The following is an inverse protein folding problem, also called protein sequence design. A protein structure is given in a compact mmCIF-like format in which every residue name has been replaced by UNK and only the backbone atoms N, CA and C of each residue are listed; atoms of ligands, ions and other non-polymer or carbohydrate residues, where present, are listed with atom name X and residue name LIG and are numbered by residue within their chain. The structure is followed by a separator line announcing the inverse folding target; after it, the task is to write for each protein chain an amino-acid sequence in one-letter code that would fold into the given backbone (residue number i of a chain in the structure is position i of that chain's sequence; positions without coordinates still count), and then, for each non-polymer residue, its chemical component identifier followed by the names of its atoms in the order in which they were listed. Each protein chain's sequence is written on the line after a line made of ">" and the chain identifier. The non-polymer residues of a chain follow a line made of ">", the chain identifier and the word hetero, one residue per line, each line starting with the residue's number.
data_IF_066304445272
#
_entry.id   IF_066304445272
#
_cell.length_a   1.000
_cell.length_b   1.000
_cell.length_c   1.000
_cell.angle_alpha   90.00
_cell.angle_beta   90.00
_cell.angle_gamma   90.00
#
_symmetry.space_group_name_H-M   'P 1'
#
loop_
_entity.id
_entity.type
_entity.pdbx_description
1 polymer ?
#
# COMPACT_ATOMS: atom_id res chain seq x y z
N UNK A 1 22.97 22.04 -1.54
CA UNK A 1 24.12 21.77 -2.12
C UNK A 1 23.50 20.17 -2.65
N UNK A 2 23.26 20.31 -4.35
CA UNK A 2 22.90 18.92 -4.80
C UNK A 2 23.69 17.96 -4.76
N UNK A 3 23.21 16.92 -3.79
CA UNK A 3 24.31 15.95 -4.26
C UNK A 3 23.74 15.12 -5.28
N UNK A 4 24.98 15.33 -6.48
CA UNK A 4 24.45 14.63 -8.05
C UNK A 4 24.57 12.83 -8.08
N UNK A 5 23.72 12.45 -7.67
CA UNK A 5 23.51 10.71 -7.51
C UNK A 5 23.20 10.52 -8.80
N UNK A 6 24.64 10.13 -9.68
CA UNK A 6 24.32 9.75 -11.39
C UNK A 6 23.26 8.08 -11.08
N UNK A 7 22.10 8.70 -11.44
CA UNK A 7 20.93 7.81 -11.31
C UNK A 7 20.61 7.00 -13.20
N UNK A 8 21.01 5.39 -13.14
CA UNK A 8 20.52 5.51 -14.54
C UNK A 8 18.99 4.71 -14.07
N UNK A 9 17.92 5.21 -14.92
CA UNK A 9 16.91 4.68 -15.58
C UNK A 9 17.24 3.80 -16.56
N UNK A 10 16.86 2.06 -16.43
CA UNK A 10 16.86 1.25 -17.07
C UNK A 10 15.35 0.70 -17.41
N UNK A 11 14.18 1.35 -18.76
CA UNK A 11 13.25 0.32 -19.12
C UNK A 11 13.14 -1.18 -19.85
N UNK A 12 12.48 -1.63 -19.09
CA UNK A 12 12.22 -3.07 -19.58
C UNK A 12 10.78 -3.19 -20.19
N UNK A 13 10.77 -3.52 -21.55
CA UNK A 13 9.45 -4.33 -22.18
C UNK A 13 9.56 -5.64 -21.75
N UNK A 14 9.17 -6.01 -20.91
CA UNK A 14 8.84 -7.47 -20.68
C UNK A 14 7.76 -8.01 -19.84
N UNK A 15 7.14 -9.24 -19.97
CA UNK A 15 5.83 -9.54 -19.32
C UNK A 15 6.20 -9.80 -17.40
N UNK A 16 7.62 -10.07 -17.41
CA UNK A 16 8.24 -10.25 -15.86
C UNK A 16 9.33 -9.96 -15.75
N UNK A 17 9.51 -9.41 -13.99
CA UNK A 17 10.93 -8.94 -14.11
C UNK A 17 12.27 -10.09 -14.34
N UNK A 18 13.32 -9.67 -15.14
CA UNK A 18 14.36 -10.42 -14.91
C UNK A 18 14.78 -10.78 -13.92
N UNK A 19 15.27 -11.86 -13.34
CA UNK A 19 16.29 -12.19 -11.90
C UNK A 19 17.73 -11.33 -12.56
N UNK A 20 18.11 -11.26 -13.03
CA UNK A 20 19.85 -10.87 -13.64
C UNK A 20 19.99 -9.78 -15.00
N UNK A 21 19.77 -8.72 -14.74
CA UNK A 21 20.63 -7.42 -15.43
C UNK A 21 21.99 -7.62 -16.46
N UNK A 22 22.72 -8.05 -17.26
CA UNK A 22 23.64 -7.53 -17.96
C UNK A 22 23.97 -5.90 -18.26
N UNK A 23 25.25 -4.85 -18.09
CA UNK A 23 25.34 -4.12 -18.20
C UNK A 23 27.14 -4.55 -19.25
N UNK A 24 27.45 -4.22 -20.18
CA UNK A 24 28.68 -4.66 -19.82
C UNK A 24 29.32 -5.96 -19.33
N UNK A 25 30.43 -6.18 -18.48
CA UNK A 25 30.53 -6.62 -17.62
C UNK A 25 29.81 -6.62 -16.28
N UNK A 26 29.07 -6.08 -16.04
CA UNK A 26 28.19 -5.63 -14.47
C UNK A 26 26.63 -6.89 -14.69
N UNK A 27 26.97 -7.98 -13.73
CA UNK A 27 25.82 -8.75 -13.49
C UNK A 27 24.61 -7.98 -12.58
N UNK A 28 23.74 -7.51 -12.49
CA UNK A 28 22.76 -6.68 -11.48
C UNK A 28 21.68 -7.48 -11.25
N UNK A 29 21.59 -8.35 -9.87
CA UNK A 29 20.28 -8.90 -9.27
C UNK A 29 19.31 -8.04 -9.52
N UNK A 30 17.62 -8.35 -10.28
CA UNK A 30 16.93 -6.95 -9.61
C UNK A 30 15.94 -7.82 -8.98
N UNK A 31 15.24 -6.60 -8.15
CA UNK A 31 14.00 -6.82 -7.66
C UNK A 31 13.25 -6.18 -7.46
N UNK A 32 11.91 -6.21 -7.55
CA UNK A 32 10.50 -5.64 -7.81
C UNK A 32 10.64 -4.90 -6.43
N UNK A 33 10.34 -3.34 -6.45
CA UNK A 33 10.43 -2.13 -6.00
C UNK A 33 9.08 -2.14 -5.35
N UNK A 34 8.77 -2.82 -4.18
CA UNK A 34 7.33 -2.61 -3.58
C UNK A 34 7.27 -1.11 -2.89
N UNK A 35 6.28 -0.19 -3.52
CA UNK A 35 6.35 0.95 -2.97
C UNK A 35 5.65 1.41 -1.65
N UNK A 36 5.42 2.01 -0.94
CA UNK A 36 4.43 2.33 0.35
C UNK A 36 2.99 2.92 -0.33
N UNK A 37 1.82 1.98 0.69
CA UNK A 37 0.95 2.68 0.48
C UNK A 37 0.76 4.25 0.05
N UNK A 38 -0.13 4.69 -1.00
CA UNK A 38 -0.37 5.91 -0.99
C UNK A 38 -1.32 6.52 -0.05
N UNK A 39 -0.94 7.24 1.09
CA UNK A 39 -1.78 7.67 1.95
C UNK A 39 -1.90 9.15 2.25
N UNK A 40 -3.07 9.73 1.74
CA UNK A 40 -3.16 11.15 2.11
C UNK A 40 -2.90 11.46 3.40
N UNK A 41 -2.07 12.93 3.65
CA UNK A 41 -1.79 13.46 4.63
C UNK A 41 -2.81 14.18 5.19
N UNK A 42 -3.26 14.39 4.96
CA UNK A 42 -4.92 15.37 5.25
C UNK A 42 -6.09 14.18 5.83
N UNK A 43 -6.39 13.21 5.17
CA UNK A 43 -7.83 12.60 5.75
C UNK A 43 -7.23 11.26 5.37
N UNK A 44 -5.96 10.99 5.19
CA UNK A 44 -5.61 9.41 6.02
C UNK A 44 -5.91 8.23 4.67
N UNK A 45 -6.98 8.71 4.39
CA UNK A 45 -7.55 7.31 3.41
C UNK A 45 -6.29 6.83 2.51
N UNK A 46 -6.37 5.98 1.79
CA UNK A 46 -5.52 5.09 1.07
C UNK A 46 -5.86 5.77 -1.09
N UNK A 47 -4.93 5.99 -1.52
CA UNK A 47 -5.13 5.55 -3.08
C UNK A 47 -5.28 7.14 -3.26
N UNK A 48 -5.25 8.25 -2.94
CA UNK A 48 -4.61 9.61 -3.06
C UNK A 48 -3.77 10.55 -2.14
N UNK A 49 -2.83 11.10 -2.50
CA UNK A 49 -2.23 12.25 -2.04
C UNK A 49 -3.03 13.65 -1.51
N UNK A 50 -2.47 14.37 -0.56
CA UNK A 50 -3.52 15.36 0.00
C UNK A 50 -3.50 16.58 -1.19
N UNK A 51 -3.23 16.58 -2.50
CA UNK A 51 -2.86 17.66 -3.43
C UNK A 51 -4.59 17.18 -3.87
N UNK A 52 -5.20 16.12 -3.85
CA UNK A 52 -5.93 15.59 -4.98
C UNK A 52 -7.27 14.88 -3.57
N UNK A 53 -7.01 15.52 -2.57
CA UNK A 53 -7.98 15.09 -1.39
C UNK A 53 -9.04 15.90 -1.66
N UNK A 54 -10.47 15.25 -1.31
CA UNK A 54 -11.59 15.82 -1.34
C UNK A 54 -12.25 15.75 -0.31
N UNK A 55 -11.55 14.66 0.89
CA UNK A 55 -12.47 14.71 1.97
C UNK A 55 -11.83 15.77 3.33
N UNK A 56 -12.62 15.85 4.13
CA UNK A 56 -12.17 17.16 5.49
C UNK A 56 -11.42 15.89 6.25
N UNK A 57 -9.84 16.86 6.44
CA UNK A 57 -8.95 16.74 7.42
C UNK A 57 -9.24 16.02 8.71
N UNK A 58 -8.44 14.74 8.96
CA UNK A 58 -8.49 14.20 10.40
C UNK A 58 -7.01 14.56 10.99
N UNK A 59 -7.27 14.15 12.17
CA UNK A 59 -6.29 14.10 13.60
C UNK A 59 -5.37 12.31 12.76
N UNK A 60 -4.36 12.34 12.76
CA UNK A 60 -3.81 11.12 12.96
C UNK A 60 -3.30 10.19 13.69
N UNK A 61 -3.85 10.60 14.93
CA UNK A 61 -3.74 10.25 16.51
C UNK A 61 -4.96 10.03 16.52
N UNK A 62 -5.89 10.52 16.57
CA UNK A 62 -6.84 10.39 17.56
C UNK A 62 -8.07 9.96 15.96
N UNK A 63 -8.23 10.12 14.70
CA UNK A 63 -9.02 10.32 13.49
C UNK A 63 -10.29 11.00 13.74
N UNK A 64 -10.10 11.96 14.43
CA UNK A 64 -11.32 13.15 14.43
C UNK A 64 -11.02 14.00 13.95
N UNK A 65 -12.70 14.57 12.94
CA UNK A 65 -12.31 15.43 11.85
C UNK A 65 -12.31 16.71 11.88
N UNK A 66 -11.32 17.40 11.49
CA UNK A 66 -11.36 18.91 11.55
C UNK A 66 -10.79 19.23 12.65
N UNK A 67 -9.53 18.13 12.77
CA UNK A 67 -8.41 18.89 13.91
C UNK A 67 -7.68 19.45 13.62
N UNK A 68 -7.36 20.79 13.98
CA UNK A 68 -6.37 21.84 12.84
C UNK A 68 -5.04 21.68 13.49
N UNK A 69 -4.55 20.73 14.20
CA UNK A 69 -3.27 19.74 13.98
C UNK A 69 -3.12 18.51 15.72
N UNK A 70 -2.49 17.70 14.52
CA UNK A 70 -2.07 16.65 15.33
C UNK A 70 -0.99 17.09 16.64
N UNK A 71 -0.46 18.17 16.26
CA UNK A 71 0.95 18.44 17.45
C UNK A 71 0.26 18.52 18.80
N UNK A 72 -0.60 19.16 19.11
CA UNK A 72 -1.69 19.18 20.84
C UNK A 72 -2.88 18.25 20.42
N UNK A 73 -2.96 16.86 19.86
CA UNK A 73 -3.86 15.50 20.16
C UNK A 73 -3.22 15.24 22.24
N UNK A 74 -3.82 14.99 22.26
CA UNK A 74 -4.04 14.56 23.46
C UNK A 74 -4.88 13.18 24.13
N UNK A 75 -5.54 13.33 23.03
CA UNK A 75 -6.44 12.11 23.18
C UNK A 75 -6.04 10.85 22.61
N UNK A 76 -6.63 9.75 23.31
CA UNK A 76 -6.31 8.48 22.79
C UNK A 76 -6.18 8.01 21.79
N UNK A 77 -4.90 7.33 20.87
CA UNK A 77 -4.79 6.92 19.74
C UNK A 77 -6.02 6.09 19.29
N UNK A 78 -6.31 6.01 18.37
CA UNK A 78 -7.32 5.29 17.47
C UNK A 78 -7.11 5.67 15.99
N UNK A 79 -7.23 4.64 15.16
CA UNK A 79 -7.65 4.17 13.85
C UNK A 79 -8.42 3.81 12.70
N UNK A 80 -9.32 4.88 12.14
CA UNK A 80 -10.69 4.87 11.99
C UNK A 80 -10.82 3.43 11.06
N UNK A 81 -9.55 3.18 10.30
CA UNK A 81 -9.43 2.00 9.00
C UNK A 81 -9.87 0.59 10.16
N UNK A 82 -9.44 0.23 11.55
CA UNK A 82 -9.51 -1.05 11.73
C UNK A 82 -10.32 -0.96 13.24
N UNK A 83 -10.30 0.28 13.90
CA UNK A 83 -11.18 0.29 15.01
C UNK A 83 -10.26 0.26 16.17
N UNK A 84 -8.79 0.05 16.06
CA UNK A 84 -7.93 -0.41 17.18
C UNK A 84 -7.55 1.11 17.91
N UNK A 85 -6.71 0.91 18.95
CA UNK A 85 -6.16 1.73 19.79
C UNK A 85 -4.22 1.68 18.87
N UNK A 86 -4.62 2.55 17.98
CA UNK A 86 -3.39 2.91 17.37
C UNK A 86 -3.25 3.87 16.53
N UNK A 87 -1.97 5.19 16.03
CA UNK A 87 -2.21 6.00 15.38
C UNK A 87 -2.88 5.13 13.44
N UNK A 88 -3.55 6.76 12.84
CA UNK A 88 -3.76 5.84 11.31
C UNK A 88 -2.96 5.60 10.67
N UNK A 89 -1.42 6.25 10.91
CA UNK A 89 -0.64 5.64 10.19
C UNK A 89 0.33 4.72 10.50
N UNK A 90 -0.18 4.22 11.46
CA UNK A 90 0.68 2.94 12.28
C UNK A 90 0.83 1.46 11.51
N UNK A 91 2.42 1.20 10.82
CA UNK A 91 2.46 0.15 9.84
C UNK A 91 1.72 -1.03 10.50
N UNK A 92 1.48 -1.59 12.08
CA UNK A 92 1.15 -2.78 12.42
C UNK A 92 -0.65 -2.51 11.48
N UNK A 93 -1.31 -1.51 11.32
CA UNK A 93 -2.73 -1.98 11.27
C UNK A 93 -2.55 -2.90 10.38
N UNK A 94 -4.16 -4.07 10.15
CA UNK A 94 -4.31 -4.54 9.50
C UNK A 94 -4.87 -3.88 7.94
N UNK A 95 -5.21 -2.75 7.93
CA UNK A 95 -5.64 -1.74 6.60
C UNK A 95 -4.89 -1.59 5.74
N UNK A 96 -3.34 -1.33 6.66
CA UNK A 96 -2.01 -0.77 6.04
C UNK A 96 -1.40 -2.14 4.95
N UNK A 97 -1.54 -3.16 6.14
CA UNK A 97 -0.95 -4.96 5.51
C UNK A 97 -1.60 -5.01 3.98
N UNK A 98 -2.95 -4.64 4.22
CA UNK A 98 -3.90 -5.31 3.06
C UNK A 98 -3.74 -4.36 1.95
N UNK A 99 -3.12 -3.13 2.40
CA UNK A 99 -2.94 -2.09 0.99
C UNK A 99 -1.15 -2.30 0.53
N UNK A 100 -0.48 -3.05 1.40
CA UNK A 100 0.64 -3.11 0.71
C UNK A 100 0.91 -4.80 0.41
N UNK A 101 -0.59 -5.53 0.54
CA UNK A 101 -0.74 -6.95 0.01
C UNK A 101 -1.13 -6.72 -1.38
N UNK A 102 -1.60 -5.68 -1.80
CA UNK A 102 -2.08 -5.16 -3.38
C UNK A 102 -1.14 -4.63 -3.89
N UNK A 103 -0.48 -3.97 -3.50
CA UNK A 103 0.99 -3.41 -4.16
C UNK A 103 1.52 -4.44 -4.34
N UNK A 104 2.21 -5.13 -3.85
CA UNK A 104 3.52 -6.11 -3.98
C UNK A 104 2.62 -7.55 -4.90
N UNK A 105 1.15 -7.74 -4.93
CA UNK A 105 0.65 -8.27 -5.68
C UNK A 105 0.45 -7.85 -7.32
N UNK A 106 0.25 -6.76 -6.97
CA UNK A 106 0.46 -6.08 -8.25
C UNK A 106 1.70 -6.01 -9.60
N UNK A 107 3.01 -5.69 -8.65
CA UNK A 107 4.11 -5.96 -8.60
C UNK A 107 5.04 -7.08 -8.79
N UNK A 108 3.77 -8.43 -8.44
CA UNK A 108 4.98 -9.58 -8.98
C UNK A 108 3.84 -10.36 -9.59
N UNK A 109 2.71 -9.81 -10.39
CA UNK A 109 1.65 -10.36 -11.19
C UNK A 109 1.96 -9.70 -12.43
N UNK A 110 2.58 -8.16 -12.51
CA UNK A 110 2.47 -7.36 -13.22
C UNK A 110 0.86 -7.05 -13.52
N UNK A 111 0.02 -6.77 -12.78
CA UNK A 111 -1.01 -7.40 -13.07
C UNK A 111 -1.79 -4.83 -12.35
N UNK A 112 -2.94 -5.00 -13.22
CA UNK A 112 -3.33 -3.26 -12.56
C UNK A 112 -3.98 -3.58 -11.15
N UNK A 113 -3.49 -1.82 -10.32
CA UNK A 113 -3.90 -1.89 -8.24
C UNK A 113 -5.33 -2.50 -8.72
N UNK A 114 -6.20 -2.33 -9.42
CA UNK A 114 -7.78 -2.83 -9.30
C UNK A 114 -7.70 -4.03 -9.44
N UNK A 115 -7.38 -4.81 -10.79
CA UNK A 115 -7.21 -6.07 -10.50
C UNK A 115 -6.21 -7.00 -9.17
N UNK A 116 -5.09 -6.61 -8.81
CA UNK A 116 -4.65 -6.94 -7.37
C UNK A 116 -5.82 -6.53 -6.39
N UNK A 117 -6.36 -5.64 -6.17
CA UNK A 117 -7.32 -5.28 -5.00
C UNK A 117 -8.12 -6.00 -5.21
N UNK A 118 -8.86 -6.41 -6.24
CA UNK A 118 -9.84 -7.43 -6.60
C UNK A 118 -9.30 -9.06 -6.35
N UNK A 119 -8.44 -9.80 -6.24
CA UNK A 119 -7.51 -10.77 -6.10
C UNK A 119 -7.63 -10.95 -4.59
N UNK A 120 -7.07 -9.36 -3.77
CA UNK A 120 -6.41 -9.54 -2.42
C UNK A 120 -7.72 -9.94 -1.82
N UNK A 121 -8.94 -8.76 -2.11
CA UNK A 121 -9.83 -8.64 -1.31
C UNK A 121 -11.06 -10.08 -1.20
N UNK A 122 -10.80 -10.73 -2.64
CA UNK A 122 -11.76 -12.16 -2.60
C UNK A 122 -11.02 -13.06 -1.46
N UNK A 123 -9.30 -13.14 -1.64
CA UNK A 123 -8.88 -14.15 -1.07
C UNK A 123 -9.06 -13.74 0.82
N UNK A 124 -9.05 -12.40 1.05
CA UNK A 124 -9.34 -12.25 2.47
C UNK A 124 -10.69 -12.92 2.57
N UNK A 125 -11.87 -12.24 2.00
CA UNK A 125 -13.46 -12.90 2.04
C UNK A 125 -13.00 -14.59 2.26
N UNK A 126 -12.22 -15.30 1.45
CA UNK A 126 -12.07 -16.72 1.29
C UNK A 126 -12.01 -17.43 2.69
N UNK A 127 -10.93 -16.73 3.11
CA UNK A 127 -10.24 -16.95 4.57
C UNK A 127 -10.83 -16.88 5.68
N UNK A 128 -12.45 -15.79 6.19
CA UNK A 128 -13.05 -15.97 6.76
C UNK A 128 -14.57 -16.25 6.31
N UNK A 129 -14.35 -17.21 5.22
CA UNK A 129 -16.18 -17.63 4.69
C UNK A 129 -15.93 -18.91 5.35
N UNK A 130 -17.20 -19.44 5.51
CA UNK A 130 -17.57 -20.85 6.32
C UNK A 130 -17.05 -21.79 5.24
N UNK A 131 -16.36 -23.15 5.85
CA UNK A 131 -16.14 -23.98 5.40
C UNK A 131 -17.20 -24.47 4.54
N UNK A 132 -18.06 -24.57 4.99
CA UNK A 132 -19.45 -25.11 3.82
C UNK A 132 -20.11 -24.63 2.80
N UNK A 133 -19.40 -23.27 2.66
CA UNK A 133 -19.54 -22.39 1.38
C UNK A 133 -18.83 -22.22 0.20
N UNK A 134 -17.70 -22.79 0.53
CA UNK A 134 -16.52 -22.24 -0.42
C UNK A 134 -17.19 -22.75 -1.70
N UNK A 135 -16.57 -22.03 -3.27
CA UNK A 135 -16.70 -22.55 -3.95
C UNK A 135 -15.25 -23.52 -4.23
N UNK A 136 -15.65 -24.41 -5.29
CA UNK A 136 -14.83 -25.61 -5.57
C UNK A 136 -14.04 -25.32 -6.82
N UNK A 137 -12.79 -24.79 -6.18
CA UNK A 137 -11.72 -24.20 -7.07
C UNK A 137 -11.86 -25.39 -8.25
N UNK A 138 -11.55 -24.35 -9.92
CA UNK A 138 -11.83 -25.09 -10.95
C UNK A 138 -10.54 -26.14 -10.99
N UNK A 139 -10.53 -27.36 -10.87
CA UNK A 139 -9.38 -27.99 -11.52
C UNK A 139 -8.87 -28.16 -12.94
#
# INVERSE_FOLDING_TARGET
>A
MRNSTNVVLLTLFASALPDRVNIGPINLRMRCFVSRPLQCFSCYSYGHGKCSCKEASRCGNCSALNSYSEEHCNAAAYCFHCRDAHQVRARQCPRYRLEQDILQLANSQFISLGSARRTVLVRHLMLHWPLSLQPSLPV
#
